data_IF_680852081816
#
_entry.id   IF_680852081816
#
_cell.length_a   1.000
_cell.length_b   1.000
_cell.length_c   1.000
_cell.angle_alpha   90.00
_cell.angle_beta   90.00
_cell.angle_gamma   90.00
#
_symmetry.space_group_name_H-M   'P 1'
#
loop_
_entity.id
_entity.type
_entity.pdbx_description
1 polymer ?
#
# COMPACT_ATOMS: atom_id res chain seq x y z
N UNK A 1 -13.27 -53.69 -36.28
CA UNK A 1 -13.24 -54.83 -35.41
C UNK A 1 -12.15 -53.50 -34.28
N UNK A 2 -12.77 -54.26 -32.73
CA UNK A 2 -12.04 -53.18 -31.64
C UNK A 2 -10.85 -54.24 -31.15
N UNK A 3 -9.74 -54.18 -31.18
CA UNK A 3 -9.14 -54.93 -30.54
C UNK A 3 -8.21 -54.07 -29.36
N UNK A 4 -8.52 -53.75 -28.13
CA UNK A 4 -8.21 -53.28 -26.81
C UNK A 4 -6.88 -53.89 -26.37
N UNK A 5 -5.79 -53.40 -26.54
CA UNK A 5 -4.58 -53.77 -26.15
C UNK A 5 -4.41 -52.75 -24.38
N UNK A 6 -5.11 -53.71 -23.48
CA UNK A 6 -4.99 -53.21 -21.60
C UNK A 6 -3.09 -53.62 -21.31
N UNK A 7 -2.68 -52.26 -20.64
CA UNK A 7 -2.01 -52.48 -19.82
C UNK A 7 -1.90 -51.48 -18.92
N UNK A 8 -2.44 -52.06 -17.56
CA UNK A 8 -2.85 -51.65 -16.33
C UNK A 8 -1.12 -51.61 -15.70
N UNK A 9 -0.72 -50.01 -15.64
CA UNK A 9 0.08 -49.98 -14.23
C UNK A 9 -0.60 -49.07 -13.27
N UNK A 10 -1.09 -49.24 -12.27
CA UNK A 10 -1.06 -48.69 -11.30
C UNK A 10 0.20 -47.73 -10.32
N UNK A 11 0.64 -46.97 -10.42
CA UNK A 11 1.37 -46.96 -8.87
C UNK A 11 0.20 -45.85 -8.48
N UNK A 12 0.03 -46.27 -6.66
CA UNK A 12 -1.12 -45.83 -5.59
C UNK A 12 -0.07 -45.05 -4.97
N UNK A 13 -0.18 -43.52 -4.89
CA UNK A 13 0.25 -42.52 -3.91
C UNK A 13 -0.72 -42.34 -3.34
N UNK A 14 -0.95 -43.41 -2.30
CA UNK A 14 -1.51 -42.88 -1.15
C UNK A 14 -1.02 -41.69 -0.06
N UNK A 15 -1.71 -40.49 -0.21
CA UNK A 15 -1.73 -39.37 0.20
C UNK A 15 -3.37 -39.30 1.17
N UNK A 16 -3.21 -39.54 2.56
CA UNK A 16 -3.87 -39.85 3.57
C UNK A 16 -4.57 -38.33 3.62
N UNK A 17 -5.58 -38.16 3.38
CA UNK A 17 -6.53 -37.10 4.74
C UNK A 17 -8.20 -37.90 4.72
N UNK A 18 -8.23 -37.84 5.95
CA UNK A 18 -9.71 -38.69 5.67
C UNK A 18 -10.66 -37.74 6.06
N UNK A 19 -11.66 -38.19 5.83
CA UNK A 19 -13.15 -37.90 5.30
C UNK A 19 -13.57 -37.37 7.06
N UNK A 20 -14.41 -36.28 7.32
CA UNK A 20 -15.56 -36.25 7.94
C UNK A 20 -15.96 -35.05 8.73
N UNK A 21 -17.46 -34.70 7.47
CA UNK A 21 -17.92 -33.58 8.39
C UNK A 21 -19.08 -34.34 9.02
N UNK A 22 -19.61 -33.51 10.65
CA UNK A 22 -19.40 -32.03 11.14
C UNK A 22 -19.33 -31.95 12.57
N UNK A 23 -19.19 -30.89 12.93
CA UNK A 23 -19.44 -30.26 14.33
C UNK A 23 -18.86 -29.77 14.97
N UNK A 24 -18.58 -28.65 15.87
CA UNK A 24 -18.60 -28.45 17.14
C UNK A 24 -17.04 -28.39 17.67
N UNK A 25 -16.68 -26.62 17.79
CA UNK A 25 -15.86 -25.82 18.79
C UNK A 25 -14.96 -26.50 19.55
N UNK A 26 -13.86 -26.18 18.88
CA UNK A 26 -12.60 -25.69 19.96
C UNK A 26 -11.25 -25.27 19.60
N UNK A 27 -11.40 -23.99 19.62
CA UNK A 27 -9.83 -23.40 19.92
C UNK A 27 -8.54 -23.40 19.72
N UNK A 28 -8.14 -22.36 18.55
CA UNK A 28 -6.83 -21.64 18.79
C UNK A 28 -5.65 -21.82 17.59
N UNK A 29 -6.21 -20.84 16.92
CA UNK A 29 -4.37 -20.06 16.20
C UNK A 29 -3.98 -20.61 14.86
N UNK A 30 -5.19 -19.73 13.73
CA UNK A 30 -3.81 -18.76 13.12
C UNK A 30 -4.62 -17.87 12.24
N UNK A 31 -4.37 -16.60 12.76
CA UNK A 31 -4.67 -15.29 12.57
C UNK A 31 -5.32 -15.37 10.92
N UNK A 32 -6.77 -14.93 10.00
CA UNK A 32 -7.40 -14.27 9.70
C UNK A 32 -7.16 -12.85 9.22
N UNK A 33 -6.44 -12.59 8.11
CA UNK A 33 -5.82 -11.94 7.57
C UNK A 33 -7.72 -11.20 6.68
N UNK A 34 -8.46 -10.21 7.92
CA UNK A 34 -9.43 -9.57 7.23
C UNK A 34 -8.80 -8.81 6.26
N UNK A 35 -9.00 -8.49 4.73
CA UNK A 35 -8.93 -7.77 3.88
C UNK A 35 -10.28 -6.67 4.11
N UNK A 36 -10.22 -5.65 4.79
CA UNK A 36 -10.77 -5.03 5.25
C UNK A 36 -10.56 -3.73 3.78
N UNK A 37 -11.43 -3.94 3.34
CA UNK A 37 -11.68 -3.22 1.84
C UNK A 37 -11.74 -1.87 2.19
N UNK A 38 -10.33 -1.03 1.89
CA UNK A 38 -10.88 0.36 1.67
C UNK A 38 -11.28 0.71 0.73
N UNK A 39 -12.66 1.18 0.30
CA UNK A 39 -13.45 1.68 -0.32
C UNK A 39 -14.05 2.54 -0.21
N UNK A 40 -12.86 4.43 0.56
CA UNK A 40 -13.65 5.40 0.04
C UNK A 40 -12.98 6.60 -0.58
N UNK A 41 -12.90 6.73 -1.79
CA UNK A 41 -12.34 7.58 -2.83
C UNK A 41 -13.12 8.69 -2.70
N UNK A 42 -12.82 10.09 -1.23
CA UNK A 42 -13.49 11.14 -1.47
C UNK A 42 -12.82 12.12 -2.08
N UNK A 43 -13.38 12.02 -3.54
CA UNK A 43 -12.72 12.87 -4.39
C UNK A 43 -13.00 14.52 -3.93
N UNK A 44 -12.43 15.18 -3.37
CA UNK A 44 -12.48 16.35 -3.28
C UNK A 44 -11.70 17.53 -4.25
N UNK A 45 -12.10 17.74 -5.51
CA UNK A 45 -11.20 18.60 -6.71
C UNK A 45 -11.76 20.27 -5.76
N UNK A 46 -10.24 20.55 -5.10
CA UNK A 46 -10.59 21.96 -5.29
C UNK A 46 -8.51 22.41 -5.65
N UNK A 47 -9.06 22.57 -7.24
CA UNK A 47 -7.80 23.35 -7.76
C UNK A 47 -7.50 24.82 -7.26
N UNK A 48 -6.38 24.65 -6.48
CA UNK A 48 -5.83 26.05 -6.31
C UNK A 48 -4.36 26.00 -6.67
N UNK A 49 -3.66 26.32 -7.64
CA UNK A 49 -2.53 26.36 -8.10
C UNK A 49 -1.64 27.08 -7.42
N UNK A 50 -0.32 26.75 -7.20
CA UNK A 50 0.53 27.54 -5.81
C UNK A 50 1.68 27.20 -6.41
N UNK A 51 1.97 28.05 -7.10
CA UNK A 51 3.45 28.72 -7.44
C UNK A 51 4.55 28.07 -6.72
N UNK A 52 5.92 27.67 -6.97
CA UNK A 52 7.10 27.55 -6.63
C UNK A 52 7.71 28.12 -5.56
N UNK A 53 7.00 27.77 -4.21
CA UNK A 53 7.48 28.51 -3.23
C UNK A 53 8.17 26.90 -2.09
N UNK A 54 9.67 27.07 -1.91
CA UNK A 54 10.36 26.32 -1.18
C UNK A 54 9.74 27.16 0.36
N UNK A 55 8.92 26.03 0.64
CA UNK A 55 8.13 26.41 1.95
C UNK A 55 8.67 24.84 2.89
N UNK A 56 9.15 25.21 3.66
CA UNK A 56 10.04 24.05 4.33
C UNK A 56 9.10 23.44 5.29
N UNK A 57 8.35 22.57 4.94
CA UNK A 57 7.38 21.60 5.73
C UNK A 57 8.26 20.98 6.39
N UNK A 58 7.27 20.61 8.23
CA UNK A 58 8.02 20.05 8.81
C UNK A 58 8.19 18.31 8.54
N UNK A 59 7.43 18.18 7.79
CA UNK A 59 6.91 16.55 7.13
C UNK A 59 8.42 16.39 6.29
N UNK A 60 9.27 17.59 5.70
CA UNK A 60 10.06 17.75 4.54
C UNK A 60 11.47 17.11 5.30
N UNK A 61 11.88 17.21 6.16
CA UNK A 61 12.86 16.88 6.84
C UNK A 61 13.08 15.03 6.89
N UNK A 62 12.02 14.86 7.38
CA UNK A 62 11.54 13.43 7.37
C UNK A 62 11.43 12.52 6.19
N UNK A 63 11.07 12.96 5.13
CA UNK A 63 11.01 12.27 3.99
C UNK A 63 12.63 12.41 3.09
N UNK A 64 12.75 13.62 3.42
CA UNK A 64 14.14 13.57 3.12
C UNK A 64 15.34 12.73 3.22
N UNK A 65 15.21 12.39 5.02
CA UNK A 65 16.42 11.65 5.78
C UNK A 65 15.67 9.80 4.93
N UNK A 66 14.18 9.60 5.01
CA UNK A 66 14.08 8.24 4.60
C UNK A 66 14.11 7.75 3.09
N UNK A 67 14.36 8.88 2.05
CA UNK A 67 14.37 8.99 0.60
C UNK A 67 15.28 9.27 -0.05
N UNK A 68 16.35 10.12 0.90
CA UNK A 68 17.53 10.78 0.31
C UNK A 68 17.13 11.58 -1.11
N UNK A 69 15.98 11.62 -1.53
CA UNK A 69 15.37 12.12 -2.77
C UNK A 69 15.82 13.69 -3.02
N UNK A 70 16.25 14.17 -4.03
CA UNK A 70 16.20 15.81 -4.88
C UNK A 70 15.43 15.52 -5.37
N UNK A 71 15.19 16.58 -5.94
CA UNK A 71 13.84 17.27 -6.98
C UNK A 71 12.89 18.62 -6.86
N UNK A 72 11.74 18.48 -7.41
CA UNK A 72 11.22 20.05 -7.06
C UNK A 72 9.56 19.10 -6.47
N UNK A 73 8.91 20.36 -5.47
CA UNK A 73 7.90 19.89 -4.75
C UNK A 73 6.94 20.81 -5.74
N UNK A 74 5.65 20.26 -5.28
CA UNK A 74 4.12 20.12 -5.97
C UNK A 74 3.30 20.17 -4.60
N UNK A 75 2.54 21.07 -3.93
CA UNK A 75 1.72 21.15 -3.48
C UNK A 75 0.25 21.14 -4.09
N UNK A 76 -0.32 20.03 -4.16
CA UNK A 76 -1.60 19.16 -4.16
C UNK A 76 -2.91 19.61 -3.44
N UNK A 77 -2.67 19.96 -2.33
CA UNK A 77 -3.36 20.20 -0.89
C UNK A 77 -2.87 20.46 0.13
N UNK A 78 -3.07 21.90 0.62
CA UNK A 78 -2.20 22.07 2.29
C UNK A 78 -3.94 22.44 3.07
N UNK A 79 -4.87 21.85 4.18
CA UNK A 79 -5.82 22.57 4.34
C UNK A 79 -4.87 22.38 6.14
N UNK A 80 -6.27 22.29 6.99
CA UNK A 80 -6.44 22.52 8.29
C UNK A 80 -5.54 20.82 9.10
N UNK A 81 -6.37 19.79 8.06
CA UNK A 81 -6.21 18.62 8.79
C UNK A 81 -4.92 17.76 7.64
N UNK A 82 -4.67 18.00 6.43
CA UNK A 82 -4.03 16.98 5.57
C UNK A 82 -2.75 17.96 4.82
N UNK A 83 -1.72 18.13 4.67
CA UNK A 83 -0.98 18.23 3.41
C UNK A 83 -0.77 17.00 2.44
N UNK A 84 -0.88 17.16 1.04
CA UNK A 84 -0.31 16.63 -0.02
C UNK A 84 0.58 17.06 -0.83
N UNK A 85 1.77 16.55 -0.90
CA UNK A 85 2.81 16.89 -1.63
C UNK A 85 3.17 15.96 -2.88
N UNK A 86 3.59 16.16 -3.98
CA UNK A 86 3.94 15.55 -5.05
C UNK A 86 5.69 16.26 -5.11
N UNK A 87 6.42 15.06 -5.03
CA UNK A 87 7.78 15.04 -5.54
C UNK A 87 8.13 14.47 -6.75
N UNK A 88 8.82 15.47 -7.72
CA UNK A 88 9.36 15.59 -8.66
C UNK A 88 10.53 15.74 -8.97
N UNK A 89 10.76 14.99 -10.25
CA UNK A 89 12.15 15.27 -11.00
C UNK A 89 11.81 15.11 -12.62
N UNK A 90 12.39 16.13 -13.21
CA UNK A 90 12.02 16.73 -14.30
C UNK A 90 10.06 16.38 -14.70
N UNK A 91 9.35 17.07 -13.88
CA UNK A 91 8.12 16.77 -14.09
C UNK A 91 7.24 15.38 -14.12
N UNK A 92 7.94 14.18 -13.45
CA UNK A 92 7.55 12.97 -13.32
C UNK A 92 7.81 12.64 -12.17
N UNK A 93 6.69 12.46 -11.53
CA UNK A 93 6.02 11.95 -9.84
C UNK A 93 6.68 11.03 -9.81
N UNK A 94 7.48 11.47 -8.59
CA UNK A 94 8.49 9.91 -7.85
C UNK A 94 7.71 9.49 -6.66
N UNK A 95 7.40 10.57 -5.88
CA UNK A 95 6.68 10.44 -4.54
C UNK A 95 5.38 11.28 -4.37
N UNK A 96 4.64 10.62 -3.46
CA UNK A 96 3.40 11.67 -2.56
C UNK A 96 3.83 11.03 -1.51
N UNK A 97 3.37 11.99 -0.65
CA UNK A 97 3.28 12.70 0.54
C UNK A 97 2.10 12.54 1.08
N UNK A 98 1.46 11.92 2.29
CA UNK A 98 0.30 12.29 2.73
C UNK A 98 0.61 12.34 4.37
N UNK A 99 0.57 13.93 4.42
CA UNK A 99 0.77 14.64 5.89
C UNK A 99 -0.60 14.70 6.69
N UNK A 100 -0.83 13.91 7.56
CA UNK A 100 -2.09 14.38 8.58
C UNK A 100 -1.41 14.75 9.76
N UNK A 101 -1.78 15.86 10.07
CA UNK A 101 -1.45 17.13 10.96
C UNK A 101 -2.36 16.98 12.74
N UNK A 102 -3.47 16.19 12.58
CA UNK A 102 -3.60 16.19 13.23
C UNK A 102 -3.50 14.93 14.23
N UNK A 103 -2.45 13.98 13.36
CA UNK A 103 -2.63 12.80 14.23
C UNK A 103 -0.43 12.70 14.32
N UNK A 104 -0.20 14.23 13.63
CA UNK A 104 1.47 13.92 13.22
C UNK A 104 1.73 12.47 12.46
N UNK A 105 1.14 12.54 11.18
CA UNK A 105 1.44 11.02 10.74
C UNK A 105 1.67 11.58 9.16
N UNK A 106 2.85 11.04 8.64
CA UNK A 106 3.46 11.19 7.37
C UNK A 106 3.35 9.33 6.83
N UNK A 107 2.63 10.02 5.75
CA UNK A 107 2.90 8.62 4.62
C UNK A 107 3.57 8.93 3.46
N UNK A 108 4.66 7.84 3.05
CA UNK A 108 5.13 8.17 2.00
C UNK A 108 5.54 7.06 1.46
N UNK A 109 4.29 7.17 -0.35
CA UNK A 109 4.39 6.35 -1.36
C UNK A 109 5.21 6.66 -2.32
N UNK A 110 5.51 5.40 -2.79
CA UNK A 110 6.65 5.45 -3.70
C UNK A 110 5.38 5.16 -5.19
N UNK A 111 5.75 6.29 -6.32
CA UNK A 111 4.21 6.24 -7.49
C UNK A 111 5.21 5.41 -8.34
N UNK A 112 6.65 5.56 -8.68
CA UNK A 112 6.87 4.90 -9.69
C UNK A 112 7.00 2.84 -9.02
N UNK A 113 7.38 2.24 -7.95
CA UNK A 113 7.35 1.41 -7.34
C UNK A 113 5.54 0.86 -7.24
N UNK A 114 5.16 1.06 -8.37
CA UNK A 114 3.68 0.14 -8.13
C UNK A 114 2.87 1.07 -6.83
N UNK A 115 2.91 2.11 -6.85
CA UNK A 115 2.36 3.25 -5.45
C UNK A 115 2.14 2.42 -3.99
N UNK A 116 3.21 1.69 -4.11
CA UNK A 116 3.68 1.10 -2.71
C UNK A 116 3.93 2.27 -1.77
N UNK A 117 3.38 1.87 -0.29
CA UNK A 117 3.63 2.44 0.57
C UNK A 117 5.52 2.20 1.03
N UNK A 118 5.87 2.92 1.11
CA UNK A 118 7.38 2.98 0.96
C UNK A 118 8.27 3.16 2.64
N UNK A 119 7.03 4.12 3.37
CA UNK A 119 7.31 4.49 4.50
C UNK A 119 5.63 5.08 5.43
N UNK A 120 6.11 4.95 6.60
CA UNK A 120 5.16 5.80 7.30
C UNK A 120 5.88 5.94 8.69
N UNK A 121 5.79 7.24 9.21
CA UNK A 121 6.71 8.44 9.95
C UNK A 121 5.12 9.20 11.21
N UNK A 122 5.83 8.59 12.47
CA UNK A 122 4.53 8.66 13.29
C UNK A 122 5.78 10.21 14.22
N UNK A 123 4.57 10.98 14.78
CA UNK A 123 5.16 11.67 16.15
C UNK A 123 6.42 12.39 15.75
N UNK A 124 6.33 13.08 14.53
CA UNK A 124 7.84 13.70 14.16
C UNK A 124 7.71 14.94 14.62
N UNK A 125 8.63 15.81 15.17
CA UNK A 125 8.95 16.88 15.69
C UNK A 125 10.40 17.62 15.33
#
# INVERSE_FOLDING_TARGET
>A
MKKYLLIFSALFFLSACSSEEPSATKNTTRSSVEISTIHNVEQEESTEESNTKNSTFEEQDKFLEETSFSGSTEVILDNKTKRIILWKNNDEVHYKTIYLKNKNKLKIIDVHGNNSEIGSVNNFV
#
